data_IF_520470747443
#
_entry.id   IF_520470747443
#
_cell.length_a   1.000
_cell.length_b   1.000
_cell.length_c   1.000
_cell.angle_alpha   90.00
_cell.angle_beta   90.00
_cell.angle_gamma   90.00
#
_symmetry.space_group_name_H-M   'P 1'
#
loop_
_entity.id
_entity.type
_entity.pdbx_description
1 polymer ?
#
# COMPACT_ATOMS: atom_id res chain seq x y z
N UNK A 1 -27.71 35.59 49.49
CA UNK A 1 -27.35 34.72 48.36
C UNK A 1 -25.77 34.58 48.19
N UNK A 2 -25.58 33.71 47.99
CA UNK A 2 -24.31 33.22 47.66
C UNK A 2 -23.71 33.10 45.87
N UNK A 3 -22.86 33.52 45.46
CA UNK A 3 -22.75 33.48 44.50
C UNK A 3 -21.23 32.76 44.15
N UNK A 4 -21.68 31.32 43.26
CA UNK A 4 -20.75 30.61 42.47
C UNK A 4 -20.80 30.71 41.20
N UNK A 5 -19.16 30.51 41.13
CA UNK A 5 -18.83 29.94 39.63
C UNK A 5 -18.09 29.21 39.25
N UNK A 6 -17.85 28.21 38.19
CA UNK A 6 -17.42 26.84 37.49
C UNK A 6 -15.92 27.58 37.69
N UNK A 7 -14.83 26.82 37.44
CA UNK A 7 -13.08 27.41 37.01
C UNK A 7 -14.08 28.69 35.91
N UNK A 8 -14.71 28.44 34.85
CA UNK A 8 -15.14 29.51 34.31
C UNK A 8 -13.26 30.08 33.44
N UNK A 9 -12.43 29.52 33.23
CA UNK A 9 -11.06 29.73 32.22
C UNK A 9 -11.21 29.35 31.46
N UNK A 10 -12.17 28.01 30.36
CA UNK A 10 -11.74 28.00 29.51
C UNK A 10 -12.42 28.51 27.91
N UNK A 11 -12.34 28.51 27.06
CA UNK A 11 -13.31 28.87 25.63
C UNK A 11 -14.63 27.67 25.66
N UNK A 12 -15.74 28.51 25.79
CA UNK A 12 -17.00 28.35 25.85
C UNK A 12 -17.88 28.54 26.92
N UNK A 13 -18.63 27.62 27.15
CA UNK A 13 -19.94 28.04 28.06
C UNK A 13 -19.51 28.18 29.32
N UNK A 14 -19.15 29.27 30.07
CA UNK A 14 -19.51 29.66 31.39
C UNK A 14 -20.39 29.79 32.60
N UNK A 15 -20.47 28.97 33.68
CA UNK A 15 -21.39 28.74 34.85
C UNK A 15 -21.24 29.82 35.84
N UNK A 16 -22.49 30.64 36.37
CA UNK A 16 -22.53 31.14 37.44
C UNK A 16 -24.26 30.72 37.82
N UNK A 17 -23.90 30.29 39.46
CA UNK A 17 -24.97 29.85 40.21
C UNK A 17 -25.46 30.77 41.13
N UNK A 18 -26.91 31.18 41.73
CA UNK A 18 -27.07 31.83 42.85
C UNK A 18 -27.62 31.11 43.65
N UNK A 19 -27.06 31.01 44.59
CA UNK A 19 -27.89 30.34 45.98
C UNK A 19 -28.44 30.98 46.96
N UNK A 20 -29.45 30.95 47.43
CA UNK A 20 -30.11 31.59 48.89
C UNK A 20 -29.51 31.32 49.89
N UNK A 21 -29.43 32.41 50.61
CA UNK A 21 -28.33 32.12 52.26
C UNK A 21 -29.47 31.54 53.61
N UNK A 22 -30.67 32.27 53.32
CA UNK A 22 -32.21 32.39 54.13
C UNK A 22 -32.95 31.40 53.65
N UNK A 23 -33.86 30.95 54.78
CA UNK A 23 -34.98 30.10 54.59
C UNK A 23 -35.96 30.60 53.65
N UNK A 24 -36.01 32.10 53.64
CA UNK A 24 -37.43 32.52 52.92
C UNK A 24 -37.47 32.37 51.33
N UNK A 25 -36.07 32.16 50.58
CA UNK A 25 -35.88 31.14 49.61
C UNK A 25 -35.24 30.31 49.01
N UNK A 26 -35.81 29.52 48.23
CA UNK A 26 -35.23 27.76 48.00
C UNK A 26 -35.15 27.44 46.73
N UNK A 27 -34.45 27.14 45.97
CA UNK A 27 -33.88 26.52 45.17
C UNK A 27 -32.69 27.25 44.58
N UNK A 28 -31.60 26.85 43.62
CA UNK A 28 -30.82 28.05 42.77
C UNK A 28 -31.01 28.32 41.25
N UNK A 29 -30.72 29.16 41.17
CA UNK A 29 -30.47 29.83 39.74
C UNK A 29 -29.18 29.92 39.30
N UNK A 30 -28.93 29.45 38.06
CA UNK A 30 -27.85 28.92 36.66
C UNK A 30 -28.12 29.97 36.04
N UNK A 31 -27.32 30.93 35.52
CA UNK A 31 -27.08 31.19 34.21
C UNK A 31 -25.65 31.12 33.61
N UNK A 32 -25.42 31.01 31.98
CA UNK A 32 -24.43 31.08 31.31
C UNK A 32 -24.21 32.31 30.91
N UNK A 33 -22.84 31.66 30.40
CA UNK A 33 -22.42 32.64 29.72
C UNK A 33 -21.35 32.53 28.60
N UNK A 34 -21.05 33.16 27.49
CA UNK A 34 -19.86 32.96 26.61
C UNK A 34 -18.52 33.34 26.72
N UNK A 35 -17.84 32.55 27.37
CA UNK A 35 -15.86 32.89 27.27
C UNK A 35 -15.51 32.81 26.05
N UNK A 36 -15.31 34.06 25.26
CA UNK A 36 -14.71 34.22 24.64
C UNK A 36 -13.08 34.21 24.46
N UNK A 37 -12.31 33.68 23.27
CA UNK A 37 -10.76 33.68 23.35
C UNK A 37 -10.65 35.01 22.42
N UNK A 38 -9.31 35.09 23.04
CA UNK A 38 -8.69 36.64 22.00
C UNK A 38 -8.16 35.97 20.28
N UNK A 39 -8.96 36.64 19.59
CA UNK A 39 -8.66 36.57 17.93
C UNK A 39 -7.16 36.65 17.58
N UNK A 40 -6.37 35.77 17.33
CA UNK A 40 -5.12 36.04 16.32
C UNK A 40 -5.33 35.93 14.92
N UNK A 41 -5.10 37.19 14.07
CA UNK A 41 -5.75 37.04 12.65
C UNK A 41 -4.76 38.11 11.59
N UNK A 42 -3.59 38.11 12.32
CA UNK A 42 -3.04 38.82 11.45
C UNK A 42 -1.79 37.76 10.99
N UNK A 43 -1.22 36.68 11.02
CA UNK A 43 -0.96 35.72 10.34
C UNK A 43 0.72 35.94 11.10
N UNK A 44 1.71 35.20 10.41
CA UNK A 44 3.03 34.86 10.88
C UNK A 44 3.85 34.34 10.19
N UNK A 45 5.32 34.41 10.65
CA UNK A 45 6.45 33.50 10.08
C UNK A 45 6.66 32.56 10.49
N UNK A 46 6.86 31.28 9.83
CA UNK A 46 7.63 30.08 10.21
C UNK A 46 9.42 30.59 9.75
N UNK A 47 9.92 29.88 10.58
CA UNK A 47 11.51 29.86 10.41
C UNK A 47 11.66 28.29 11.00
N UNK A 48 12.91 27.69 10.27
CA UNK A 48 12.80 26.08 9.69
C UNK A 48 14.53 25.94 10.13
N UNK A 49 14.59 24.48 10.70
CA UNK A 49 15.96 24.58 11.09
C UNK A 49 16.68 22.88 10.87
N UNK A 50 17.51 22.99 10.67
CA UNK A 50 18.09 21.25 10.19
C UNK A 50 18.42 20.48 11.50
N UNK A 51 18.75 19.73 11.06
CA UNK A 51 19.30 18.74 12.46
C UNK A 51 20.72 19.21 13.30
N UNK A 52 21.31 20.50 12.71
CA UNK A 52 22.64 21.25 12.97
C UNK A 52 22.01 22.21 13.52
N UNK A 53 20.78 22.59 13.63
CA UNK A 53 19.99 24.09 14.12
C UNK A 53 20.39 25.22 13.24
N UNK A 54 21.16 24.63 12.29
CA UNK A 54 21.12 26.14 10.85
C UNK A 54 19.75 26.08 10.43
N UNK A 55 19.50 27.87 10.51
CA UNK A 55 18.05 27.97 9.66
C UNK A 55 18.49 28.08 8.12
N UNK A 56 17.12 26.77 7.55
CA UNK A 56 17.61 26.98 6.24
C UNK A 56 16.35 28.50 5.77
N UNK A 57 17.23 28.62 4.79
CA UNK A 57 16.70 29.27 3.59
C UNK A 57 15.69 29.53 2.76
N UNK A 58 15.67 28.09 2.28
CA UNK A 58 14.75 27.90 1.19
C UNK A 58 14.63 26.49 1.48
N UNK A 59 13.04 26.65 2.42
CA UNK A 59 12.60 24.93 2.56
C UNK A 59 11.91 24.18 1.73
N UNK A 60 12.97 23.05 0.90
CA UNK A 60 12.22 22.15 0.44
C UNK A 60 12.30 20.59 1.00
N UNK A 61 12.17 19.71 0.90
CA UNK A 61 11.73 17.90 0.99
C UNK A 61 11.86 17.39 -0.43
N UNK A 62 12.65 16.34 -0.17
CA UNK A 62 12.35 15.50 -1.17
C UNK A 62 12.33 14.22 -0.70
N UNK A 63 11.18 13.44 -1.48
CA UNK A 63 10.60 12.34 -1.17
C UNK A 63 11.63 10.95 -0.93
N UNK A 64 11.29 10.45 -0.07
CA UNK A 64 11.90 9.20 0.47
C UNK A 64 10.98 8.02 0.70
N UNK A 65 10.05 8.46 1.00
CA UNK A 65 8.74 7.04 1.57
C UNK A 65 8.56 7.71 3.09
N UNK A 66 8.96 8.20 3.86
CA UNK A 66 8.78 8.60 4.77
C UNK A 66 7.63 10.17 4.99
N UNK A 67 7.43 10.19 5.95
CA UNK A 67 6.53 11.79 6.19
C UNK A 67 7.96 12.73 6.68
N UNK A 68 7.93 13.96 5.99
CA UNK A 68 8.71 15.30 6.27
C UNK A 68 8.82 16.01 7.09
N UNK A 69 9.47 16.52 7.92
CA UNK A 69 9.45 17.58 8.84
C UNK A 69 10.98 18.04 9.19
N UNK A 70 11.06 19.55 9.72
CA UNK A 70 12.48 19.75 9.62
C UNK A 70 12.42 19.28 11.92
N UNK A 71 13.76 18.89 11.90
CA UNK A 71 14.20 19.04 13.56
C UNK A 71 13.84 19.80 14.36
N UNK A 72 13.63 21.03 13.83
CA UNK A 72 12.91 22.77 14.76
C UNK A 72 12.86 23.78 13.48
N UNK A 73 11.25 23.76 14.00
CA UNK A 73 10.43 25.01 13.46
C UNK A 73 9.84 25.44 14.88
N UNK A 74 9.62 27.13 14.06
CA UNK A 74 9.46 28.52 15.22
C UNK A 74 8.23 28.94 14.32
N UNK A 75 7.26 29.45 15.06
CA UNK A 75 6.71 30.71 14.51
C UNK A 75 6.95 31.53 15.11
N UNK A 76 6.42 33.16 14.48
CA UNK A 76 6.74 34.18 15.04
C UNK A 76 5.34 35.26 14.73
N UNK A 77 4.42 35.77 15.27
CA UNK A 77 3.37 36.18 15.16
C UNK A 77 3.54 37.47 14.16
N UNK A 78 2.63 38.35 13.67
CA UNK A 78 3.44 39.65 13.22
C UNK A 78 2.89 40.47 14.10
N UNK A 79 2.35 40.47 14.80
CA UNK A 79 2.30 41.44 15.83
C UNK A 79 3.09 41.26 17.04
N UNK A 80 4.34 41.94 16.93
CA UNK A 80 5.41 41.95 17.94
C UNK A 80 4.89 42.28 18.99
N UNK A 81 3.56 42.83 19.46
CA UNK A 81 3.58 43.53 21.09
C UNK A 81 3.14 42.29 21.48
N UNK A 82 2.42 40.90 20.62
CA UNK A 82 1.81 40.02 21.49
C UNK A 82 3.56 38.29 21.17
N UNK A 83 3.64 38.31 22.17
CA UNK A 83 4.70 37.06 22.43
C UNK A 83 3.81 35.73 22.67
N UNK A 84 3.95 35.08 21.83
CA UNK A 84 2.97 33.53 21.63
C UNK A 84 4.33 32.41 22.34
N UNK A 85 3.82 31.73 22.90
CA UNK A 85 4.90 30.59 23.51
C UNK A 85 3.73 29.02 22.98
N UNK A 86 4.90 28.14 22.40
CA UNK A 86 4.46 27.52 21.36
C UNK A 86 4.02 26.03 22.70
N UNK A 87 2.84 25.30 22.38
CA UNK A 87 2.51 24.21 23.07
C UNK A 87 1.54 24.62 24.28
N UNK A 88 1.47 26.56 24.60
CA UNK A 88 0.33 26.66 25.28
C UNK A 88 -0.23 28.07 24.31
N UNK A 89 0.11 28.65 23.36
CA UNK A 89 -0.79 29.52 23.21
C UNK A 89 -0.90 28.66 21.28
N UNK A 90 -0.12 27.85 20.61
CA UNK A 90 -0.40 27.16 19.68
C UNK A 90 0.64 25.96 19.80
N UNK A 91 -0.05 25.06 18.44
CA UNK A 91 1.01 24.39 18.34
C UNK A 91 1.39 24.55 17.07
N UNK A 92 2.63 24.11 16.17
CA UNK A 92 2.91 23.46 14.79
C UNK A 92 2.82 22.30 14.45
N UNK A 93 2.16 22.18 13.43
CA UNK A 93 1.88 20.64 12.66
C UNK A 93 2.23 20.73 11.20
N UNK A 94 2.65 19.37 10.39
CA UNK A 94 3.04 19.13 9.64
C UNK A 94 1.90 18.53 8.96
N UNK A 95 1.40 18.67 7.43
CA UNK A 95 0.08 18.23 6.98
C UNK A 95 0.39 18.07 5.80
N UNK A 96 -0.21 17.01 5.57
CA UNK A 96 0.07 16.19 3.86
C UNK A 96 1.65 15.60 3.37
N UNK A 97 2.63 15.49 4.34
CA UNK A 97 3.93 15.69 4.67
C UNK A 97 4.20 14.31 4.28
N UNK A 98 3.70 13.32 3.76
CA UNK A 98 3.55 12.03 3.07
C UNK A 98 3.42 12.57 1.24
N UNK A 99 4.48 11.99 0.10
CA UNK A 99 4.01 12.19 -1.02
C UNK A 99 2.55 11.08 -1.53
N UNK A 100 1.99 11.44 -2.29
CA UNK A 100 0.78 11.09 -3.06
C UNK A 100 -0.73 11.44 -2.15
N UNK A 101 -0.55 12.15 -1.17
CA UNK A 101 -1.47 12.98 -1.16
C UNK A 101 -1.67 14.60 -1.14
N UNK A 102 -2.67 14.31 -2.66
CA UNK A 102 -2.42 15.92 -3.20
C UNK A 102 -3.19 16.68 -2.18
N UNK A 103 -2.59 17.67 -1.59
CA UNK A 103 -2.91 18.94 -1.17
C UNK A 103 -3.79 19.36 -1.66
N UNK A 104 -5.14 20.45 -2.01
CA UNK A 104 -6.17 20.95 -2.14
C UNK A 104 -5.29 22.29 -2.28
N UNK A 105 -4.27 22.55 -3.26
CA UNK A 105 -3.57 24.12 -3.46
C UNK A 105 -4.20 24.79 -4.00
N UNK A 106 -4.70 26.22 -3.92
CA UNK A 106 -4.99 27.11 -4.54
C UNK A 106 -4.77 27.26 -6.35
N UNK A 107 -5.38 27.70 -6.96
CA UNK A 107 -5.23 27.68 -8.79
C UNK A 107 -3.73 28.35 -9.17
N UNK A 108 -2.75 28.42 -8.22
CA UNK A 108 -1.18 29.24 -8.88
C UNK A 108 -0.21 27.90 -8.86
N UNK A 109 -0.51 27.00 -7.92
CA UNK A 109 0.70 25.47 -8.05
C UNK A 109 -0.28 24.24 -8.23
N UNK A 110 -1.05 24.21 -9.59
CA UNK A 110 -1.82 22.93 -9.63
C UNK A 110 -0.63 21.52 -9.89
N UNK A 111 0.38 21.38 -9.42
CA UNK A 111 0.84 20.35 -10.22
C UNK A 111 1.91 19.68 -9.01
N UNK A 112 2.67 20.79 -7.68
CA UNK A 112 3.43 20.50 -7.37
C UNK A 112 3.06 19.99 -5.76
N UNK A 113 3.48 18.90 -5.25
CA UNK A 113 3.18 18.53 -4.07
C UNK A 113 4.16 19.70 -3.18
N UNK A 114 2.96 19.82 -1.75
CA UNK A 114 3.67 20.52 -0.67
C UNK A 114 3.11 19.96 0.35
N UNK A 115 4.12 20.78 1.52
CA UNK A 115 3.98 19.91 2.51
C UNK A 115 3.38 21.23 3.25
N UNK A 116 2.05 21.10 3.86
CA UNK A 116 1.52 22.31 4.52
C UNK A 116 2.11 22.35 5.75
N UNK A 117 2.50 23.09 6.48
CA UNK A 117 2.99 23.79 7.88
C UNK A 117 1.75 24.96 8.29
N UNK A 118 1.25 24.34 9.47
CA UNK A 118 0.20 25.39 9.95
C UNK A 118 0.78 25.69 11.46
N UNK A 119 0.18 27.10 12.32
CA UNK A 119 -0.30 26.98 13.19
C UNK A 119 -1.24 27.00 13.86
N UNK A 120 -1.63 26.31 14.88
CA UNK A 120 -3.10 25.76 15.19
C UNK A 120 -2.74 26.55 16.61
N UNK A 121 -3.88 27.74 16.38
CA UNK A 121 -3.98 28.77 18.08
C UNK A 121 -4.50 27.73 19.07
N UNK A 122 -4.05 27.73 20.30
CA UNK A 122 -4.32 27.02 21.36
C UNK A 122 -5.06 28.04 22.94
N UNK A 123 -5.23 27.44 23.94
CA UNK A 123 -6.00 27.97 24.93
C UNK A 123 -6.70 29.09 24.64
N UNK A 124 -6.25 30.47 25.03
CA UNK A 124 -6.97 31.96 25.23
C UNK A 124 -7.02 31.95 23.58
N UNK A 125 -6.24 31.49 22.65
CA UNK A 125 -6.08 31.93 20.92
C UNK A 125 -7.33 30.92 20.25
N UNK A 126 -7.74 29.96 21.23
CA UNK A 126 -8.57 28.85 20.15
C UNK A 126 -9.66 29.11 19.59
N UNK A 127 -10.18 30.29 19.42
CA UNK A 127 -11.23 30.99 18.64
C UNK A 127 -10.41 31.72 17.24
N UNK A 128 -8.77 31.81 17.10
CA UNK A 128 -8.05 32.58 16.00
C UNK A 128 -8.61 32.12 14.67
N UNK A 129 -8.40 32.82 13.55
CA UNK A 129 -9.09 32.70 12.58
C UNK A 129 -8.05 33.11 11.92
N UNK A 130 -7.93 32.56 10.24
CA UNK A 130 -7.12 33.22 9.53
C UNK A 130 -7.86 33.13 7.93
N UNK A 131 -7.99 34.13 6.63
CA UNK A 131 -8.23 34.21 5.67
C UNK A 131 -7.22 34.03 4.61
N UNK A 132 -5.88 34.04 5.34
CA UNK A 132 -5.03 33.54 4.05
C UNK A 132 -4.43 32.65 3.44
N UNK A 133 -4.14 32.77 2.58
CA UNK A 133 -3.26 31.39 1.91
C UNK A 133 -4.20 29.85 1.17
N UNK A 134 -5.43 30.66 1.41
CA UNK A 134 -6.78 29.55 0.50
C UNK A 134 -7.38 29.01 1.64
N UNK A 135 -7.16 29.62 3.09
CA UNK A 135 -7.98 29.44 4.30
C UNK A 135 -9.15 29.65 4.11
N UNK A 136 -10.55 29.12 4.84
CA UNK A 136 -11.77 29.91 5.40
C UNK A 136 -11.78 29.84 6.43
N UNK A 137 -11.93 31.19 7.33
CA UNK A 137 -12.52 30.74 8.55
C UNK A 137 -11.39 29.87 9.89
N UNK A 138 -10.21 30.02 9.26
CA UNK A 138 -9.18 29.86 9.89
C UNK A 138 -9.29 27.74 10.01
N UNK A 139 -9.98 27.07 8.96
CA UNK A 139 -10.16 26.01 8.55
C UNK A 139 -9.16 25.93 7.49
N UNK A 140 -8.24 24.51 7.90
CA UNK A 140 -7.59 23.55 7.01
C UNK A 140 -8.46 22.15 6.86
N UNK A 141 -8.18 22.01 5.82
CA UNK A 141 -8.65 20.72 5.25
C UNK A 141 -7.24 19.90 4.47
N UNK A 142 -6.42 18.92 5.07
CA UNK A 142 -5.73 18.01 4.54
C UNK A 142 -6.62 17.17 3.44
N UNK A 143 -5.59 16.62 2.84
CA UNK A 143 -5.96 15.49 1.37
C UNK A 143 -6.76 14.52 1.89
N UNK A 144 -6.97 14.16 3.06
CA UNK A 144 -7.72 13.12 3.69
C UNK A 144 -9.20 13.36 3.79
N UNK A 145 -9.18 14.77 3.36
CA UNK A 145 -10.56 15.58 3.82
C UNK A 145 -10.74 15.72 5.08
N UNK A 146 -10.05 15.25 6.40
CA UNK A 146 -9.87 15.81 8.01
C UNK A 146 -9.76 17.42 7.49
N UNK A 147 -10.71 18.23 8.75
CA UNK A 147 -10.60 19.56 8.75
C UNK A 147 -9.50 19.78 10.79
N UNK A 148 -8.94 21.04 10.05
CA UNK A 148 -8.18 21.60 11.19
C UNK A 148 -8.53 23.07 11.32
N UNK A 149 -8.92 22.94 12.14
CA UNK A 149 -9.81 24.44 12.68
C UNK A 149 -8.93 24.98 13.78
N UNK A 150 -9.02 26.81 13.88
CA UNK A 150 -7.89 27.46 14.65
C UNK A 150 -6.91 27.90 14.06
N UNK A 151 -6.59 27.55 12.94
CA UNK A 151 -5.60 27.76 11.76
C UNK A 151 -5.21 29.21 11.57
N UNK A 152 -4.74 29.39 12.17
CA UNK A 152 -4.30 31.31 12.44
C UNK A 152 -2.69 31.51 11.62
N UNK A 153 -2.26 30.31 11.10
CA UNK A 153 -1.25 30.57 9.91
C UNK A 153 -0.59 29.48 8.88
N UNK A 154 -0.46 29.34 7.71
CA UNK A 154 -0.06 28.27 7.11
C UNK A 154 1.13 28.94 5.91
N UNK A 155 2.17 27.74 6.21
CA UNK A 155 2.71 27.98 4.76
C UNK A 155 3.55 26.69 3.99
N UNK A 156 3.94 26.79 2.94
CA UNK A 156 3.86 25.54 2.05
C UNK A 156 5.27 24.85 1.76
N UNK A 157 5.76 24.52 2.04
CA UNK A 157 7.20 23.36 1.25
C UNK A 157 7.37 22.63 0.42
N UNK A 158 7.66 22.72 -0.95
CA UNK A 158 7.96 21.49 -1.95
C UNK A 158 8.48 20.45 -1.30
N UNK A 159 7.44 19.44 -1.75
CA UNK A 159 7.95 18.42 -2.01
C UNK A 159 8.32 17.86 -3.29
N UNK A 160 9.74 17.43 -3.30
CA UNK A 160 10.18 17.06 -4.64
C UNK A 160 10.08 16.00 -4.87
N UNK A 161 9.68 15.84 -6.16
CA UNK A 161 9.70 14.01 -6.39
C UNK A 161 11.07 13.74 -6.51
N UNK A 162 11.66 12.21 -6.44
CA UNK A 162 12.68 11.41 -6.29
C UNK A 162 13.21 10.86 -7.93
N UNK A 163 13.91 11.06 -8.33
CA UNK A 163 13.97 10.98 -9.78
C UNK A 163 14.13 9.54 -9.86
N UNK A 164 14.12 8.79 -11.05
CA UNK A 164 14.65 7.71 -11.52
C UNK A 164 14.75 7.63 -12.58
N UNK A 165 16.34 6.99 -12.75
CA UNK A 165 17.01 7.05 -13.63
C UNK A 165 17.34 5.64 -14.36
N UNK A 166 18.25 5.33 -15.44
CA UNK A 166 18.20 4.19 -16.53
C UNK A 166 18.90 3.20 -15.35
N UNK A 167 19.39 3.21 -14.24
CA UNK A 167 20.71 2.57 -13.36
C UNK A 167 20.05 2.18 -12.25
N UNK A 168 18.81 2.51 -12.10
CA UNK A 168 17.59 2.05 -11.16
C UNK A 168 17.00 0.75 -11.62
N UNK A 169 16.80 0.63 -13.03
CA UNK A 169 16.07 -0.35 -13.26
C UNK A 169 17.00 -1.49 -13.73
N UNK A 170 16.24 -2.40 -13.55
CA UNK A 170 16.86 -3.48 -13.96
C UNK A 170 15.25 -4.62 -14.80
N UNK A 171 15.61 -5.15 -15.87
CA UNK A 171 14.39 -5.79 -16.63
C UNK A 171 15.19 -7.04 -16.71
N UNK A 172 14.73 -8.68 -16.70
CA UNK A 172 15.21 -9.47 -16.67
C UNK A 172 14.01 -10.07 -17.67
N UNK A 173 14.01 -11.03 -18.63
CA UNK A 173 13.54 -11.82 -19.46
C UNK A 173 12.22 -12.41 -18.62
N UNK A 174 10.96 -12.98 -18.99
CA UNK A 174 9.97 -13.32 -18.90
C UNK A 174 10.08 -14.68 -19.21
N UNK A 175 9.51 -16.06 -18.39
CA UNK A 175 9.69 -17.41 -18.58
C UNK A 175 8.19 -17.79 -19.63
N UNK A 176 8.63 -18.46 -20.41
CA UNK A 176 7.22 -19.19 -21.23
C UNK A 176 6.43 -19.78 -20.47
N UNK A 177 5.00 -19.54 -20.81
CA UNK A 177 4.25 -20.16 -19.29
C UNK A 177 2.65 -20.80 -19.84
N UNK A 178 3.28 -21.85 -21.24
CA UNK A 178 2.34 -22.63 -22.37
C UNK A 178 1.50 -21.52 -22.83
N UNK A 179 1.54 -20.12 -23.35
CA UNK A 179 1.53 -19.83 -24.75
C UNK A 179 0.00 -18.87 -23.51
N UNK A 180 0.16 -18.21 -22.25
CA UNK A 180 -0.34 -17.67 -21.34
C UNK A 180 0.43 -15.84 -21.43
N UNK A 181 -0.15 -14.85 -21.32
CA UNK A 181 0.60 -13.68 -21.80
C UNK A 181 1.49 -13.71 -19.88
N UNK A 182 2.60 -13.17 -20.72
CA UNK A 182 4.32 -13.20 -19.84
C UNK A 182 3.90 -11.72 -20.01
N UNK A 183 4.68 -10.79 -18.99
CA UNK A 183 5.35 -9.94 -18.58
C UNK A 183 7.13 -10.13 -18.24
N UNK A 184 7.86 -9.03 -18.45
CA UNK A 184 9.17 -8.88 -18.00
C UNK A 184 9.42 -8.86 -16.26
N UNK A 185 10.10 -9.56 -15.54
CA UNK A 185 10.65 -9.41 -14.61
C UNK A 185 11.24 -7.62 -14.34
N UNK A 186 10.51 -6.68 -14.07
CA UNK A 186 11.06 -5.63 -13.51
C UNK A 186 11.44 -4.96 -12.15
N UNK A 187 12.73 -4.61 -11.90
CA UNK A 187 12.65 -4.41 -10.48
C UNK A 187 13.31 -2.76 -10.53
N UNK A 188 13.15 -1.91 -9.63
CA UNK A 188 13.65 -0.76 -9.67
C UNK A 188 13.80 -0.54 -8.43
N UNK A 189 15.00 0.28 -8.26
CA UNK A 189 15.97 0.44 -7.03
C UNK A 189 16.08 1.66 -6.86
N UNK A 190 15.66 2.95 -6.26
CA UNK A 190 16.34 3.51 -5.71
C UNK A 190 16.92 4.23 -4.18
N UNK A 191 18.01 4.49 -4.30
CA UNK A 191 18.74 4.91 -3.09
C UNK A 191 18.58 3.75 -1.92
N UNK A 192 18.71 2.65 -2.25
CA UNK A 192 18.55 1.58 -1.94
C UNK A 192 17.07 0.75 -1.35
N UNK A 193 16.47 1.73 -1.96
CA UNK A 193 14.66 1.22 -1.57
C UNK A 193 14.41 0.28 -2.81
N UNK A 194 13.45 -0.75 -2.94
CA UNK A 194 12.86 -1.53 -4.01
C UNK A 194 11.55 -1.05 -4.04
N UNK A 195 11.25 0.04 -5.25
CA UNK A 195 9.97 0.20 -5.63
C UNK A 195 9.20 -0.85 -5.95
N UNK A 196 7.70 -0.23 -5.18
CA UNK A 196 6.46 -1.46 -6.03
C UNK A 196 5.65 -1.24 -7.02
N UNK A 197 5.77 -2.09 -8.07
CA UNK A 197 4.72 -1.99 -9.45
C UNK A 197 3.21 -1.71 -8.69
N UNK A 198 2.92 -1.16 -9.44
CA UNK A 198 1.12 -0.67 -8.94
C UNK A 198 1.20 0.61 -8.41
N UNK A 199 1.97 0.80 -7.28
CA UNK A 199 2.24 1.98 -6.57
C UNK A 199 2.89 3.24 -6.43
N UNK A 200 4.31 2.88 -6.50
CA UNK A 200 5.52 3.39 -6.93
C UNK A 200 6.22 3.83 -8.62
N UNK A 201 5.71 2.98 -9.40
CA UNK A 201 5.89 2.78 -11.21
C UNK A 201 4.81 1.92 -11.66
N UNK A 202 4.25 1.99 -12.64
CA UNK A 202 3.96 1.17 -13.70
C UNK A 202 4.82 0.50 -15.08
N UNK A 203 4.98 -0.41 -15.95
CA UNK A 203 5.15 -0.60 -16.84
C UNK A 203 4.37 -0.72 -18.02
N UNK A 204 4.84 -0.53 -19.46
CA UNK A 204 4.08 -0.73 -20.40
C UNK A 204 5.10 -1.81 -20.96
N UNK A 205 4.36 -2.78 -21.81
CA UNK A 205 5.16 -3.75 -22.76
C UNK A 205 4.39 -3.12 -24.35
N UNK A 206 5.20 -3.20 -24.78
CA UNK A 206 4.69 -2.61 -26.49
C UNK A 206 4.38 -4.21 -27.11
N UNK A 207 4.64 -5.12 -26.96
CA UNK A 207 4.12 -6.49 -27.88
C UNK A 207 3.72 -7.49 -26.68
N UNK A 208 3.19 -8.63 -27.64
CA UNK A 208 3.22 -9.73 -26.61
C UNK A 208 2.14 -9.96 -25.38
N UNK A 209 1.04 -9.71 -25.91
CA UNK A 209 0.44 -9.71 -24.96
C UNK A 209 -0.77 -10.67 -24.54
N UNK A 210 -0.75 -11.42 -25.26
CA UNK A 210 -2.23 -12.72 -25.48
C UNK A 210 -2.06 -13.85 -25.47
N UNK A 211 -0.91 -13.80 -26.43
CA UNK A 211 0.02 -15.25 -26.62
C UNK A 211 1.29 -15.33 -26.52
N UNK A 212 2.05 -15.77 -25.75
CA UNK A 212 3.15 -15.29 -25.87
C UNK A 212 4.08 -16.80 -25.99
N UNK A 213 5.28 -16.73 -27.28
CA UNK A 213 5.83 -17.73 -27.67
C UNK A 213 7.02 -17.27 -26.93
N UNK A 214 8.24 -17.99 -26.55
CA UNK A 214 9.67 -18.46 -26.33
C UNK A 214 10.04 -17.52 -27.65
N UNK A 215 10.93 -16.38 -27.05
CA UNK A 215 11.51 -15.10 -27.88
C UNK A 215 12.93 -15.05 -27.92
N UNK A 216 13.95 -14.64 -28.51
CA UNK A 216 15.10 -14.29 -28.29
C UNK A 216 15.01 -13.23 -27.78
N UNK A 217 16.10 -13.04 -26.44
CA UNK A 217 16.57 -11.35 -25.89
C UNK A 217 16.57 -10.52 -26.28
N UNK A 218 16.25 -9.62 -26.30
CA UNK A 218 16.03 -7.91 -26.92
C UNK A 218 15.37 -7.90 -27.80
N UNK A 219 14.41 -8.82 -28.32
CA UNK A 219 13.20 -8.64 -29.15
C UNK A 219 12.16 -7.88 -28.62
N UNK A 220 11.74 -7.66 -27.77
CA UNK A 220 10.68 -7.05 -27.05
C UNK A 220 10.98 -5.32 -26.28
N UNK A 221 9.75 -4.38 -26.64
CA UNK A 221 9.80 -3.38 -25.75
C UNK A 221 9.23 -3.40 -23.96
N UNK A 222 9.66 -2.97 -22.96
CA UNK A 222 9.04 -2.28 -22.17
C UNK A 222 9.71 -0.97 -21.58
N UNK A 223 8.50 -0.23 -20.92
CA UNK A 223 8.67 1.40 -20.76
C UNK A 223 8.27 1.34 -19.26
N UNK A 224 8.74 1.68 -18.58
CA UNK A 224 8.96 2.01 -17.08
C UNK A 224 8.65 3.02 -16.62
N UNK A 225 7.57 3.72 -16.01
CA UNK A 225 6.56 4.69 -15.59
C UNK A 225 6.60 5.04 -14.49
N UNK A 226 7.49 6.29 -13.84
CA UNK A 226 7.61 6.47 -12.50
C UNK A 226 6.35 7.19 -11.72
N UNK A 227 5.86 6.84 -11.32
CA UNK A 227 4.80 7.70 -10.42
C UNK A 227 4.52 8.23 -8.80
N UNK A 228 3.85 8.83 -8.45
CA UNK A 228 3.40 9.25 -6.74
C UNK A 228 4.55 10.02 -6.96
N UNK A 229 5.62 9.56 -5.80
CA UNK A 229 7.01 10.13 -5.20
C UNK A 229 7.93 10.25 -6.20
N UNK A 230 7.28 9.39 -7.38
CA UNK A 230 8.84 9.27 -8.55
C UNK A 230 8.21 9.76 -9.58
N UNK A 231 9.65 10.48 -10.53
CA UNK A 231 9.48 10.73 -11.78
C UNK A 231 11.06 10.39 -12.58
N UNK A 232 10.74 11.16 -13.69
CA UNK A 232 11.62 11.07 -14.44
C UNK A 232 12.19 12.44 -15.66
N UNK A 233 13.48 13.15 -15.75
CA UNK A 233 13.39 13.87 -16.52
C UNK A 233 13.69 13.01 -18.11
N UNK A 234 14.38 11.75 -18.26
CA UNK A 234 14.12 11.24 -19.52
C UNK A 234 13.98 10.38 -19.58
N UNK A 235 12.30 10.17 -20.01
CA UNK A 235 11.16 9.05 -20.03
C UNK A 235 11.74 8.14 -21.20
N UNK A 236 12.60 8.18 -22.59
CA UNK A 236 13.24 7.62 -22.89
C UNK A 236 14.10 6.85 -22.66
N UNK A 237 14.75 7.43 -21.79
CA UNK A 237 16.08 6.26 -21.02
C UNK A 237 15.49 4.96 -20.00
N UNK A 238 14.07 5.39 -19.47
CA UNK A 238 13.86 4.19 -19.24
C UNK A 238 12.71 3.40 -20.28
N UNK A 239 13.60 2.83 -21.58
CA UNK A 239 12.88 2.28 -22.33
C UNK A 239 13.83 0.85 -22.29
N UNK A 240 13.91 -0.84 -22.21
CA UNK A 240 14.18 -1.81 -22.13
C UNK A 240 14.08 -2.27 -22.77
N UNK A 241 15.12 -3.55 -23.61
CA UNK A 241 14.67 -4.53 -24.11
C UNK A 241 14.44 -6.31 -23.32
N UNK A 242 14.03 -6.96 -23.54
CA UNK A 242 13.48 -8.08 -22.74
C UNK A 242 12.96 -9.25 -24.08
N UNK A 243 13.17 -10.29 -23.52
CA UNK A 243 12.62 -11.54 -24.37
C UNK A 243 11.64 -12.67 -23.01
N UNK A 244 11.35 -13.74 -23.69
CA UNK A 244 10.48 -14.37 -23.24
C UNK A 244 11.61 -15.83 -23.20
N UNK A 245 12.45 -16.79 -22.41
CA UNK A 245 12.83 -17.71 -21.93
C UNK A 245 11.86 -18.94 -22.58
N UNK A 246 12.54 -19.86 -22.82
CA UNK A 246 12.14 -21.04 -22.47
C UNK A 246 11.93 -21.75 -21.11
N UNK A 247 10.81 -22.32 -21.35
CA UNK A 247 10.32 -22.91 -20.27
C UNK A 247 11.00 -23.98 -19.61
N UNK A 248 12.03 -24.42 -18.93
CA UNK A 248 12.84 -25.50 -18.84
C UNK A 248 11.72 -26.65 -17.77
N UNK A 249 11.57 -27.60 -18.51
CA UNK A 249 11.03 -29.22 -18.00
C UNK A 249 11.30 -29.56 -16.80
N UNK A 250 12.49 -29.00 -16.38
CA UNK A 250 12.80 -29.71 -14.72
C UNK A 250 11.91 -28.94 -13.83
N UNK A 251 11.07 -27.59 -14.37
CA UNK A 251 9.94 -26.81 -13.28
C UNK A 251 8.83 -27.47 -14.05
N UNK A 252 8.72 -28.66 -14.55
CA UNK A 252 7.34 -28.96 -15.46
C UNK A 252 6.56 -29.76 -14.25
N UNK A 253 5.15 -29.80 -14.35
CA UNK A 253 4.34 -31.00 -13.61
C UNK A 253 4.28 -32.05 -14.58
N UNK A 254 4.97 -33.09 -13.85
CA UNK A 254 4.73 -34.44 -14.62
C UNK A 254 4.23 -35.61 -14.26
N UNK A 255 3.19 -36.11 -14.55
CA UNK A 255 2.49 -37.16 -13.50
C UNK A 255 2.52 -38.34 -15.06
N UNK A 256 2.57 -39.34 -14.10
CA UNK A 256 2.52 -41.15 -14.94
C UNK A 256 1.72 -41.94 -14.33
N UNK A 257 0.31 -41.95 -15.09
CA UNK A 257 -0.33 -43.23 -15.00
C UNK A 257 -0.13 -44.02 -15.41
N UNK A 258 0.09 -45.64 -15.30
CA UNK A 258 0.32 -46.04 -16.34
C UNK A 258 1.63 -46.01 -17.82
N UNK A 259 1.39 -46.48 -18.81
CA UNK A 259 1.68 -45.86 -19.77
C UNK A 259 1.95 -44.64 -19.82
N UNK A 260 0.55 -43.69 -19.92
CA UNK A 260 -0.11 -42.23 -19.93
C UNK A 260 1.54 -41.36 -19.12
N UNK A 261 2.61 -40.33 -19.56
CA UNK A 261 2.79 -39.31 -19.13
C UNK A 261 2.03 -37.96 -19.81
N UNK A 262 2.09 -37.05 -18.68
CA UNK A 262 1.55 -35.80 -19.16
C UNK A 262 2.03 -34.99 -18.24
N UNK A 263 2.81 -33.68 -19.34
CA UNK A 263 3.63 -32.65 -18.60
C UNK A 263 3.01 -31.70 -18.81
N UNK A 264 3.05 -30.94 -17.52
CA UNK A 264 2.44 -29.38 -17.54
C UNK A 264 3.39 -28.25 -17.18
N UNK A 265 3.24 -27.53 -18.24
CA UNK A 265 4.19 -26.21 -17.96
C UNK A 265 3.09 -25.54 -17.06
N UNK A 266 2.88 -24.92 -15.65
CA UNK A 266 2.03 -24.60 -15.25
C UNK A 266 0.57 -25.19 -15.13
N UNK A 267 0.08 -24.92 -15.75
CA UNK A 267 -1.74 -25.51 -15.94
C UNK A 267 -2.01 -26.29 -16.85
N UNK A 268 -1.11 -25.24 -17.75
CA UNK A 268 -1.21 -26.14 -19.45
C UNK A 268 -0.30 -27.16 -19.74
N UNK A 269 -1.14 -28.01 -20.37
CA UNK A 269 -0.15 -29.16 -21.26
C UNK A 269 0.18 -28.81 -22.43
N UNK A 270 1.71 -29.73 -21.98
CA UNK A 270 2.58 -29.22 -23.22
C UNK A 270 2.76 -30.34 -24.26
N UNK A 271 2.17 -29.99 -25.03
CA UNK A 271 2.07 -30.97 -26.16
C UNK A 271 3.26 -32.28 -26.37
N UNK A 272 2.90 -33.32 -26.68
CA UNK A 272 3.84 -34.37 -27.23
C UNK A 272 4.71 -34.09 -28.11
N UNK A 273 4.49 -33.44 -28.47
CA UNK A 273 4.94 -32.89 -30.02
C UNK A 273 6.01 -32.35 -29.99
N UNK A 274 6.11 -31.53 -28.43
CA UNK A 274 7.39 -30.94 -27.67
C UNK A 274 8.25 -31.68 -26.88
N UNK A 275 8.31 -32.90 -26.35
CA UNK A 275 9.14 -33.40 -25.64
C UNK A 275 9.71 -35.17 -26.10
N UNK A 276 10.33 -35.49 -25.90
CA UNK A 276 10.56 -37.05 -26.13
C UNK A 276 9.89 -37.71 -24.25
N UNK A 277 9.72 -38.83 -24.41
CA UNK A 277 9.65 -39.96 -23.07
C UNK A 277 10.65 -41.11 -22.95
N UNK A 278 11.53 -41.03 -22.04
CA UNK A 278 12.42 -42.33 -22.06
C UNK A 278 12.03 -42.80 -20.68
N UNK A 279 11.69 -44.22 -20.44
CA UNK A 279 11.09 -45.18 -19.22
C UNK A 279 12.17 -45.95 -19.03
N UNK A 280 12.98 -45.97 -17.68
CA UNK A 280 14.31 -46.87 -17.46
C UNK A 280 14.36 -47.11 -16.51
N UNK A 281 14.70 -48.14 -15.58
CA UNK A 281 14.65 -48.40 -14.13
C UNK A 281 13.81 -47.83 -13.39
N UNK A 282 12.74 -47.79 -13.14
CA UNK A 282 11.46 -47.54 -12.74
C UNK A 282 11.13 -45.99 -12.60
N UNK A 283 12.10 -45.41 -13.81
CA UNK A 283 11.78 -43.64 -13.78
C UNK A 283 11.51 -43.51 -15.41
N UNK A 284 11.00 -42.40 -15.46
CA UNK A 284 10.53 -41.33 -16.14
C UNK A 284 10.93 -40.01 -16.50
N UNK A 285 11.75 -40.30 -17.50
CA UNK A 285 12.32 -39.35 -18.28
C UNK A 285 11.96 -38.11 -19.07
N UNK A 286 10.91 -37.43 -18.97
CA UNK A 286 10.80 -36.16 -20.13
C UNK A 286 12.17 -34.82 -20.55
N UNK A 287 11.95 -35.29 -22.13
CA UNK A 287 13.03 -34.23 -22.30
C UNK A 287 12.58 -33.34 -23.26
N UNK A 288 12.75 -32.22 -23.14
CA UNK A 288 12.11 -31.09 -24.11
C UNK A 288 13.04 -31.52 -25.47
N UNK A 289 12.24 -31.54 -26.73
CA UNK A 289 13.04 -31.81 -27.93
C UNK A 289 13.92 -30.69 -28.50
N UNK A 290 15.45 -30.83 -29.26
CA UNK A 290 16.26 -29.80 -29.64
C UNK A 290 15.53 -28.62 -30.59
N UNK A 291 14.48 -29.00 -31.66
CA UNK A 291 13.74 -28.14 -32.26
C UNK A 291 12.81 -26.93 -31.29
N UNK A 292 12.23 -27.61 -30.23
CA UNK A 292 11.10 -27.17 -29.45
C UNK A 292 11.88 -25.26 -29.20
N UNK A 293 10.69 -24.64 -29.54
CA UNK A 293 10.84 -23.37 -29.94
C UNK A 293 10.30 -22.90 -28.21
N UNK A 294 9.65 -23.53 -27.61
CA UNK A 294 8.80 -23.40 -26.10
C UNK A 294 9.85 -23.58 -24.80
N UNK A 295 10.32 -24.70 -25.10
CA UNK A 295 11.06 -25.94 -24.44
C UNK A 295 12.29 -25.80 -23.78
N UNK A 296 12.87 -26.45 -22.72
CA UNK A 296 14.46 -26.74 -23.18
C UNK A 296 14.17 -27.69 -21.37
N UNK A 297 15.52 -28.21 -21.33
CA UNK A 297 15.96 -28.84 -20.44
C UNK A 297 15.06 -30.68 -20.15
N UNK A 298 15.07 -31.04 -19.36
CA UNK A 298 14.55 -32.36 -18.50
C UNK A 298 13.85 -32.75 -17.23
N UNK A 299 12.99 -33.36 -16.83
CA UNK A 299 12.95 -33.67 -15.76
C UNK A 299 12.49 -35.50 -15.73
N UNK A 300 13.45 -36.07 -14.49
CA UNK A 300 12.92 -37.03 -14.00
C UNK A 300 11.95 -37.39 -12.98
N UNK A 301 11.24 -38.43 -13.21
CA UNK A 301 10.42 -38.65 -11.73
C UNK A 301 9.93 -40.25 -12.16
N UNK A 302 9.45 -40.89 -10.83
CA UNK A 302 9.32 -42.87 -10.58
C UNK A 302 8.40 -43.15 -11.44
N UNK A 303 8.28 -44.14 -11.93
CA UNK A 303 7.44 -44.62 -12.37
C UNK A 303 5.96 -45.35 -11.86
N UNK A 304 6.12 -44.76 -11.12
CA UNK A 304 5.09 -45.00 -9.67
C UNK A 304 4.92 -43.79 -9.14
N UNK A 305 3.66 -43.12 -9.95
CA UNK A 305 3.15 -41.83 -9.24
C UNK A 305 1.65 -42.15 -9.38
N UNK A 306 1.27 -43.66 -9.18
CA UNK A 306 -0.03 -43.91 -9.22
C UNK A 306 -0.47 -43.82 -7.33
N UNK A 307 -1.19 -42.98 -6.89
CA UNK A 307 -1.63 -42.96 -5.47
C UNK A 307 -0.70 -41.84 -4.77
N UNK A 308 0.01 -40.76 -5.07
CA UNK A 308 0.80 -39.58 -4.51
C UNK A 308 -0.68 -38.82 -4.21
N UNK A 309 -0.76 -38.32 -3.17
CA UNK A 309 -1.83 -37.32 -2.22
C UNK A 309 -0.89 -36.31 -3.15
N UNK A 310 -1.53 -34.86 -3.32
CA UNK A 310 -1.25 -33.83 -3.85
C UNK A 310 -0.37 -33.54 -2.64
N UNK A 311 1.13 -32.55 -2.83
CA UNK A 311 1.67 -32.02 -1.94
C UNK A 311 0.91 -31.00 -0.85
N UNK A 312 1.30 -31.00 0.27
CA UNK A 312 0.47 -29.99 1.15
C UNK A 312 0.41 -28.65 1.06
N UNK A 313 -0.58 -27.74 0.31
CA UNK A 313 -0.62 -26.17 0.30
C UNK A 313 0.10 -25.93 1.34
N UNK A 314 0.71 -24.28 1.43
CA UNK A 314 1.06 -23.95 2.08
C UNK A 314 0.84 -22.19 1.88
N UNK A 315 0.15 -21.70 3.01
CA UNK A 315 -0.56 -20.52 2.51
C UNK A 315 0.41 -19.37 3.33
N UNK A 316 1.37 -18.26 2.06
CA UNK A 316 1.98 -17.85 2.26
C UNK A 316 1.87 -16.23 3.20
N UNK A 317 0.42 -15.57 2.79
CA UNK A 317 0.02 -14.85 3.21
C UNK A 317 -1.81 -14.84 3.38
N UNK A 318 -2.42 -13.74 4.29
CA UNK A 318 -3.75 -13.37 3.82
C UNK A 318 -3.77 -11.89 4.00
N UNK A 319 -4.45 -11.50 2.86
CA UNK A 319 -4.44 -9.99 2.75
C UNK A 319 -5.92 -9.71 3.23
N UNK A 320 -6.22 -8.58 4.23
CA UNK A 320 -7.84 -8.20 4.74
C UNK A 320 -8.03 -6.64 3.90
N UNK A 321 -8.95 -6.38 3.54
CA UNK A 321 -9.35 -5.20 2.68
C UNK A 321 -10.87 -4.63 3.04
N UNK A 322 -11.00 -4.21 4.42
CA UNK A 322 -12.33 -3.82 4.59
C UNK A 322 -13.03 -5.29 4.97
N UNK A 323 -14.27 -5.77 4.17
CA UNK A 323 -15.17 -7.26 4.90
C UNK A 323 -14.58 -8.18 4.19
N UNK A 324 -13.26 -8.35 3.30
CA UNK A 324 -12.66 -9.56 2.37
C UNK A 324 -11.40 -9.65 3.26
N UNK A 325 -11.19 -11.52 2.95
CA UNK A 325 -9.84 -11.71 3.58
C UNK A 325 -9.39 -12.44 2.35
N UNK A 326 -8.52 -12.08 2.00
CA UNK A 326 -7.69 -13.30 0.49
C UNK A 326 -6.28 -14.05 0.89
N UNK A 327 -6.68 -15.15 0.54
CA UNK A 327 -5.66 -15.99 1.24
C UNK A 327 -5.01 -16.51 0.02
N UNK A 328 -3.35 -16.32 0.25
CA UNK A 328 -2.53 -16.28 -1.00
C UNK A 328 -1.71 -17.74 -1.15
N UNK A 329 -1.52 -19.03 -1.73
CA UNK A 329 -0.68 -19.35 -1.10
C UNK A 329 0.84 -19.47 -2.08
N UNK A 330 2.04 -20.15 -1.56
CA UNK A 330 3.36 -19.88 -1.50
C UNK A 330 3.31 -20.25 -3.56
N UNK A 331 2.64 -20.87 -3.94
CA UNK A 331 2.92 -21.27 -5.31
C UNK A 331 1.68 -23.01 -5.43
N UNK A 332 1.80 -23.39 -6.44
CA UNK A 332 1.09 -24.47 -7.06
C UNK A 332 1.51 -25.85 -6.27
N UNK A 333 0.72 -26.51 -5.83
CA UNK A 333 1.45 -27.41 -4.85
C UNK A 333 1.17 -28.83 -5.65
N UNK A 334 2.31 -29.70 -5.79
CA UNK A 334 3.05 -30.77 -6.36
C UNK A 334 1.76 -31.59 -6.82
N UNK A 335 0.98 -32.21 -7.69
CA UNK A 335 0.27 -32.95 -7.77
C UNK A 335 -1.09 -32.61 -7.92
N UNK A 336 -1.84 -31.12 -7.60
CA UNK A 336 -2.82 -30.76 -7.23
C UNK A 336 -3.34 -30.15 -8.40
N UNK A 337 -4.91 -30.96 -8.61
CA UNK A 337 -6.12 -30.57 -10.04
C UNK A 337 -6.16 -29.27 -8.98
N UNK A 338 -6.54 -28.89 -7.88
CA UNK A 338 -7.26 -27.77 -7.17
C UNK A 338 -7.11 -27.84 -5.74
N UNK A 339 -7.57 -26.80 -5.17
CA UNK A 339 -7.76 -26.43 -3.49
C UNK A 339 -9.18 -26.35 -3.30
N UNK A 340 -9.37 -26.28 -2.16
CA UNK A 340 -10.34 -26.03 -1.23
C UNK A 340 -9.58 -25.19 0.03
N UNK A 341 -10.39 -23.37 0.41
CA UNK A 341 -9.99 -22.92 1.56
C UNK A 341 -10.81 -22.81 2.58
N UNK A 342 -10.33 -22.75 3.35
CA UNK A 342 -11.62 -22.28 4.89
C UNK A 342 -10.68 -21.68 5.17
N UNK A 343 -11.86 -20.77 6.10
CA UNK A 343 -11.55 -19.67 7.10
C UNK A 343 -12.08 -20.01 8.63
N UNK A 344 -11.92 -19.91 9.68
CA UNK A 344 -13.08 -20.25 10.81
C UNK A 344 -11.94 -19.45 12.05
N UNK A 345 -13.11 -19.11 12.90
CA UNK A 345 -12.72 -18.56 14.34
C UNK A 345 -12.06 -19.65 14.96
N UNK A 346 -12.63 -20.72 14.95
CA UNK A 346 -12.37 -22.12 15.51
C UNK A 346 -11.28 -22.31 15.08
N UNK A 347 -9.89 -22.79 15.46
CA UNK A 347 -8.49 -23.37 15.67
C UNK A 347 -8.51 -24.75 14.76
N UNK A 348 -9.85 -25.76 15.47
CA UNK A 348 -9.73 -27.03 15.12
C UNK A 348 -10.64 -26.87 14.32
N UNK A 349 -11.32 -26.16 13.10
CA UNK A 349 -12.39 -26.39 12.61
C UNK A 349 -12.28 -27.53 11.22
N UNK A 350 -11.22 -28.00 11.08
CA UNK A 350 -10.75 -28.71 9.90
C UNK A 350 -11.29 -30.35 10.72
N UNK A 351 -10.73 -30.36 12.00
CA UNK A 351 -11.20 -31.93 13.18
C UNK A 351 -12.89 -32.05 13.21
N UNK A 352 -13.12 -30.79 13.59
CA UNK A 352 -14.66 -30.38 14.15
C UNK A 352 -15.32 -30.48 12.87
N UNK A 353 -15.14 -30.06 11.17
CA UNK A 353 -15.78 -29.53 10.47
C UNK A 353 -16.71 -28.94 10.33
N UNK A 354 -16.48 -27.90 11.54
CA UNK A 354 -16.72 -26.43 11.46
C UNK A 354 -16.29 -25.39 10.60
N UNK A 355 -16.88 -24.74 10.01
CA UNK A 355 -16.18 -23.57 8.87
C UNK A 355 -16.96 -22.57 8.86
N UNK A 356 -16.51 -21.36 9.16
CA UNK A 356 -17.17 -20.03 9.17
C UNK A 356 -17.35 -19.54 7.63
N UNK A 357 -16.66 -20.02 6.90
CA UNK A 357 -16.70 -19.84 5.62
C UNK A 357 -16.05 -20.79 4.68
N UNK A 358 -16.04 -21.48 3.56
CA UNK A 358 -15.19 -22.14 2.97
C UNK A 358 -15.57 -21.89 1.50
N UNK A 359 -13.79 -21.70 0.55
CA UNK A 359 -14.27 -21.88 -1.28
C UNK A 359 -13.55 -23.37 -1.42
N UNK A 360 -14.76 -24.44 -2.08
CA UNK A 360 -14.21 -25.33 -3.05
C UNK A 360 -13.71 -25.54 -3.97
N UNK A 361 -13.28 -26.18 -4.74
CA UNK A 361 -13.19 -26.64 -6.10
C UNK A 361 -12.34 -25.26 -6.88
N UNK A 362 -11.36 -24.44 -6.02
CA UNK A 362 -10.41 -23.74 -6.42
C UNK A 362 -9.58 -23.86 -7.42
N UNK A 363 -9.28 -23.28 -8.37
CA UNK A 363 -7.87 -23.61 -9.71
C UNK A 363 -6.86 -22.78 -9.68
N UNK A 364 -7.09 -21.75 -8.38
CA UNK A 364 -5.99 -20.25 -8.24
C UNK A 364 -5.12 -20.96 -7.00
N UNK A 365 -4.08 -20.04 -7.14
CA UNK A 365 -3.53 -20.47 -5.80
C UNK A 365 -3.84 -19.18 -4.74
N UNK A 366 -4.67 -18.51 -4.85
CA UNK A 366 -5.47 -17.32 -4.23
C UNK A 366 -7.13 -17.83 -4.14
N UNK A 367 -7.83 -16.84 -3.32
CA UNK A 367 -9.39 -17.00 -3.17
C UNK A 367 -9.62 -16.05 -2.17
N UNK A 368 -10.80 -15.21 -2.80
CA UNK A 368 -11.07 -14.05 -0.92
C UNK A 368 -12.46 -14.14 -0.85
N UNK A 369 -12.42 -14.32 0.40
CA UNK A 369 -13.81 -14.95 1.47
C UNK A 369 -14.23 -13.28 1.29
N UNK A 370 -15.59 -13.30 0.89
CA UNK A 370 -16.50 -12.31 1.39
C UNK A 370 -17.33 -12.34 2.55
N UNK A 371 -17.56 -10.65 3.37
CA UNK A 371 -18.41 -10.72 4.34
C UNK A 371 -17.46 -11.25 5.79
N UNK A 372 -16.13 -11.18 5.76
CA UNK A 372 -15.68 -11.74 6.85
C UNK A 372 -16.25 -10.46 8.14
N UNK A 373 -16.26 -11.20 8.87
CA UNK A 373 -16.19 -10.21 10.20
C UNK A 373 -15.25 -9.75 11.11
N UNK A 374 -15.26 -8.69 12.10
CA UNK A 374 -14.40 -8.54 12.35
C UNK A 374 -13.97 -9.59 13.61
N UNK A 375 -12.69 -9.84 13.64
CA UNK A 375 -12.00 -10.87 14.43
C UNK A 375 -10.81 -11.70 13.89
N UNK A 376 -10.24 -12.75 14.76
CA UNK A 376 -9.58 -13.38 14.69
C UNK A 376 -9.85 -14.83 14.31
N UNK A 377 -8.90 -15.03 12.84
CA UNK A 377 -9.39 -16.39 11.92
C UNK A 377 -7.89 -16.75 11.38
N UNK A 378 -8.28 -18.61 11.39
CA UNK A 378 -7.09 -19.53 10.89
C UNK A 378 -8.05 -19.68 9.74
N UNK A 379 -7.04 -19.52 8.86
CA UNK A 379 -7.53 -19.67 7.44
C UNK A 379 -6.37 -21.20 6.80
N UNK A 380 -7.27 -22.40 6.68
CA UNK A 380 -6.56 -23.37 6.15
C UNK A 380 -6.89 -23.69 4.69
N UNK A 381 -5.74 -24.40 3.67
CA UNK A 381 -6.22 -25.09 2.46
C UNK A 381 -5.98 -26.55 1.94
N UNK A 382 -6.67 -26.96 1.70
CA UNK A 382 -6.65 -28.33 0.84
C UNK A 382 -5.90 -28.62 -0.34
N UNK A 383 -5.00 -29.35 -0.85
CA UNK A 383 -4.70 -29.53 -2.07
C UNK A 383 -5.82 -31.13 -2.79
N UNK A 384 -6.65 -31.00 -3.81
CA UNK A 384 -7.14 -31.89 -4.13
C UNK A 384 -6.80 -32.55 -5.46
N UNK A 385 -6.60 -33.82 -5.63
CA UNK A 385 -6.28 -34.17 -7.08
C UNK A 385 -7.72 -35.27 -7.96
N UNK A 386 -7.85 -34.93 -9.05
CA UNK A 386 -9.29 -35.23 -10.05
C UNK A 386 -9.21 -36.55 -9.60
N UNK A 387 -9.97 -37.32 -9.20
CA UNK A 387 -10.25 -38.48 -9.37
C UNK A 387 -11.02 -38.60 -11.02
N UNK A 388 -10.36 -39.49 -11.39
CA UNK A 388 -10.53 -40.14 -13.04
C UNK A 388 -11.67 -40.85 -12.49
N UNK A 389 -12.89 -40.94 -12.76
CA UNK A 389 -14.01 -41.38 -12.69
C UNK A 389 -14.51 -41.55 -14.38
#
# INVERSE_FOLDING_TARGET
FTLTSGENIQIGEGTVTLTPKNGNFTGTLTATFQISGEMLNEGGKFTFYDENGIKVASPSFTYNGKEHQYTKTTFTYFDSNKKLTEGQDYEIKYVDNVYGKEGKYTSEFPKAQYVAVIAVAKGKYASSKTNDYGLKDGIYTDAEGNKITNVMAVTYINLKQLSVVKSNVSVSNGVYAGGLPVKPVVNVVVNGVTLKEGQDYDFDVSSNTDVANATISNSLDVTVKPKNGYTTSAPDDLKFKWGIDKFNLANANVTVDGDKVTVKCGRVDVETSEYTVEKKDGKVTVTAKKDSKNYTGSKTVDAATQDQKPAAPMISSVKVVGNKATAILSGDSEGAAGYDYVISTDRDCITNKDYDSINKNQVQTSTTFKYVQQGTYYAYCHAWKRDEN
#
